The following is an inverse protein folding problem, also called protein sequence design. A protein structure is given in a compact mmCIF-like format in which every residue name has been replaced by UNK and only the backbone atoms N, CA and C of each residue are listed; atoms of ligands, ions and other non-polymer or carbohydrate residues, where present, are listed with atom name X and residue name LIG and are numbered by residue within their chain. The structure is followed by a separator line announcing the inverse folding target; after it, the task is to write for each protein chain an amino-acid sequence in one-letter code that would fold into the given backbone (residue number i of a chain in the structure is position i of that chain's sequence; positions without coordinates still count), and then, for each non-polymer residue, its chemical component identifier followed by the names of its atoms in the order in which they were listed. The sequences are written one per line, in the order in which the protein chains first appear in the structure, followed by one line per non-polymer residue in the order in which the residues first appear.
data_IF_514903777277
#
_entry.id   IF_514903777277
#
_cell.length_a   1.000
_cell.length_b   1.000
_cell.length_c   1.000
_cell.angle_alpha   90.00
_cell.angle_beta   90.00
_cell.angle_gamma   90.00
#
_symmetry.space_group_name_H-M   'P 1'
#
loop_
_entity.id
_entity.type
_entity.pdbx_description
1 polymer ?
#
# COMPACT_ATOMS: atom_id res chain seq x y z
N UNK A 1 -4.67 8.15 -2.18
CA UNK A 1 -5.11 6.60 -1.18
C UNK A 1 -6.04 7.40 -0.20
N UNK A 2 -6.93 6.83 -0.04
CA UNK A 2 -8.16 7.20 0.78
C UNK A 2 -8.00 6.43 2.05
N UNK A 3 -8.24 7.74 3.63
CA UNK A 3 -8.20 7.18 4.73
C UNK A 3 -8.70 5.96 5.39
N UNK A 4 -9.80 5.68 4.51
CA UNK A 4 -10.36 4.09 5.05
C UNK A 4 -9.38 3.04 4.79
N UNK A 5 -8.57 3.01 3.72
CA UNK A 5 -7.35 2.37 3.83
C UNK A 5 -6.65 1.74 5.00
N UNK A 6 -6.36 2.57 6.11
CA UNK A 6 -5.68 2.76 7.42
C UNK A 6 -6.47 2.94 8.50
N UNK A 7 -6.03 1.71 9.75
CA UNK A 7 -6.66 1.96 11.03
C UNK A 7 -5.37 2.08 12.23
N UNK A 8 -5.38 2.93 13.14
CA UNK A 8 -4.50 3.75 14.24
C UNK A 8 -4.36 2.17 15.09
N UNK A 9 -2.98 2.15 15.50
CA UNK A 9 -2.33 0.87 16.02
C UNK A 9 -2.03 1.43 17.14
N UNK A 10 -2.01 2.87 17.86
CA UNK A 10 -2.44 3.62 18.96
C UNK A 10 -3.42 3.79 19.44
N UNK A 11 -4.16 4.01 20.81
CA UNK A 11 -5.08 4.27 21.13
C UNK A 11 -5.49 6.12 20.84
N UNK A 12 -6.20 6.56 20.37
CA UNK A 12 -6.96 7.65 20.76
C UNK A 12 -6.50 8.71 21.60
N UNK A 13 -6.04 10.17 21.50
CA UNK A 13 -5.18 10.68 22.59
C UNK A 13 -3.58 10.05 23.01
N UNK A 14 -3.24 9.19 21.81
CA UNK A 14 -1.58 9.08 22.29
C UNK A 14 -0.77 10.13 21.83
N UNK A 15 0.48 10.86 22.34
CA UNK A 15 0.90 11.56 21.82
C UNK A 15 1.97 10.57 21.58
N UNK A 16 2.67 11.16 19.58
CA UNK A 16 3.46 10.75 19.29
C UNK A 16 4.61 11.74 19.29
N UNK A 17 5.72 11.51 19.45
CA UNK A 17 7.01 11.82 19.82
C UNK A 17 7.64 12.01 18.39
N UNK A 18 8.23 12.97 18.09
CA UNK A 18 8.64 12.95 16.45
C UNK A 18 10.18 13.85 16.30
N UNK A 19 11.19 13.71 15.88
CA UNK A 19 12.06 14.69 15.22
C UNK A 19 11.26 16.45 14.50
N UNK A 20 9.96 15.25 13.89
CA UNK A 20 9.55 16.65 13.16
C UNK A 20 8.39 17.14 13.37
N UNK A 21 8.42 17.46 15.21
CA UNK A 21 6.99 17.91 15.78
C UNK A 21 6.37 16.61 16.70
N UNK A 22 5.68 17.23 17.73
CA UNK A 22 5.12 16.06 18.24
C UNK A 22 3.68 16.76 17.93
N UNK A 23 2.66 15.12 18.01
CA UNK A 23 1.78 15.44 17.95
C UNK A 23 0.52 14.52 18.77
N UNK A 24 -0.65 14.72 18.40
CA UNK A 24 -1.60 13.83 19.16
C UNK A 24 -2.23 13.11 18.36
N UNK A 25 -2.43 11.80 18.84
CA UNK A 25 -3.22 11.17 17.76
C UNK A 25 -5.14 11.19 17.90
N UNK A 26 -6.23 12.28 17.13
CA UNK A 26 -7.11 12.36 17.05
C UNK A 26 -7.75 11.18 16.39
N UNK A 27 -7.24 11.30 15.24
CA UNK A 27 -7.98 10.02 14.10
C UNK A 27 -7.38 9.96 13.06
N UNK A 28 -7.82 8.92 12.43
CA UNK A 28 -6.72 8.82 11.22
C UNK A 28 -6.76 10.06 10.14
N UNK A 29 -5.92 10.81 9.98
CA UNK A 29 -5.67 11.80 8.92
C UNK A 29 -5.99 11.78 7.59
N UNK A 30 -6.41 12.83 7.30
CA UNK A 30 -6.62 12.91 5.51
C UNK A 30 -5.24 12.29 4.59
N UNK A 31 -4.23 12.97 5.03
CA UNK A 31 -2.87 12.36 4.59
C UNK A 31 -2.39 10.79 5.14
N UNK A 32 -3.15 10.35 5.87
CA UNK A 32 -2.26 9.16 6.23
C UNK A 32 -1.93 8.28 5.78
N UNK A 33 -1.61 8.59 4.12
CA UNK A 33 -1.11 7.76 3.34
C UNK A 33 0.47 8.63 3.12
N UNK A 34 0.88 9.63 3.55
CA UNK A 34 2.01 10.29 2.99
C UNK A 34 2.54 10.40 5.10
N UNK A 35 2.08 10.01 5.67
CA UNK A 35 2.51 9.76 7.08
C UNK A 35 3.26 7.93 7.03
N UNK A 36 2.14 7.14 6.32
CA UNK A 36 2.59 5.49 5.96
C UNK A 36 3.90 6.00 5.48
N UNK A 37 3.55 6.43 4.13
CA UNK A 37 5.11 6.92 3.17
C UNK A 37 6.26 6.82 3.98
N UNK A 38 6.13 7.92 5.12
CA UNK A 38 7.03 8.15 5.83
C UNK A 38 7.79 7.64 7.23
N UNK A 39 7.00 6.44 7.30
CA UNK A 39 7.27 5.17 8.30
C UNK A 39 6.95 5.31 9.28
N UNK A 40 4.85 6.14 9.64
CA UNK A 40 4.68 6.29 10.87
C UNK A 40 4.38 4.69 11.07
N UNK A 41 4.34 4.27 12.01
CA UNK A 41 4.15 2.95 12.84
C UNK A 41 3.20 2.65 13.47
N UNK A 42 2.36 3.82 13.77
CA UNK A 42 0.96 4.39 14.58
C UNK A 42 -0.31 4.33 13.32
N UNK A 43 0.34 3.80 12.29
CA UNK A 43 -0.90 3.57 11.18
C UNK A 43 -0.64 2.06 10.74
N UNK A 44 -1.22 1.31 10.44
CA UNK A 44 -1.26 0.27 9.79
C UNK A 44 -2.95 0.03 8.90
N UNK A 45 -2.62 -0.62 7.62
CA UNK A 45 -3.29 -1.07 6.55
C UNK A 45 -4.44 -1.61 7.34
N UNK A 46 -5.06 -1.91 6.60
CA UNK A 46 -6.75 -2.85 6.26
C UNK A 46 -6.33 -3.64 5.22
N UNK A 47 -6.88 -4.76 5.31
CA UNK A 47 -6.84 -5.71 4.27
C UNK A 47 -7.68 -5.26 2.72
N UNK A 48 -8.93 -3.94 3.24
CA UNK A 48 -9.29 -3.38 1.45
C UNK A 48 -8.29 -2.81 1.32
N UNK A 49 -7.14 -2.25 1.71
CA UNK A 49 -6.39 -1.09 1.05
C UNK A 49 -5.85 -2.02 -0.15
N UNK A 50 -5.15 -3.28 -0.30
CA UNK A 50 -4.75 -4.08 -1.64
C UNK A 50 -5.37 -3.50 -2.75
N UNK A 51 -7.03 -2.82 -3.06
CA UNK A 51 -7.25 -2.34 -3.93
C UNK A 51 -6.91 -0.84 -4.11
N UNK A 52 -6.17 0.12 -2.82
CA UNK A 52 -5.89 1.06 -2.98
C UNK A 52 -4.20 0.98 -3.44
N UNK A 53 -3.54 -0.20 -3.08
CA UNK A 53 -2.16 -0.33 -3.37
C UNK A 53 -2.01 -1.10 -4.53
N UNK A 54 -2.79 -1.54 -5.22
CA UNK A 54 -2.55 -2.16 -6.85
C UNK A 54 -2.66 -1.43 -7.95
N UNK A 55 -3.36 -0.21 -7.76
CA UNK A 55 -3.12 0.89 -8.64
C UNK A 55 -1.67 1.90 -8.38
N UNK A 56 -0.69 1.54 -7.36
CA UNK A 56 0.18 1.89 -7.39
C UNK A 56 1.15 1.71 -8.11
N UNK A 57 2.31 2.21 -8.61
CA UNK A 57 3.44 1.97 -9.41
C UNK A 57 4.16 0.81 -8.55
N UNK A 58 4.95 -0.58 -8.87
CA UNK A 58 5.46 -1.38 -8.38
C UNK A 58 6.76 -1.08 -7.69
N UNK A 59 7.07 0.23 -8.30
CA UNK A 59 8.68 0.38 -7.41
C UNK A 59 7.92 1.24 -5.95
N UNK A 60 6.97 1.90 -6.17
CA UNK A 60 6.56 2.50 -4.72
C UNK A 60 5.74 1.80 -3.47
N UNK A 61 5.22 0.35 -4.32
CA UNK A 61 4.93 -0.88 -3.36
C UNK A 61 6.39 -1.67 -2.98
N UNK A 62 7.38 -1.70 -3.59
CA UNK A 62 8.56 -2.55 -3.27
C UNK A 62 9.30 -1.93 -2.21
N UNK A 63 8.85 -0.12 -2.70
CA UNK A 63 9.72 0.70 -1.40
C UNK A 63 8.89 0.58 -0.10
N UNK A 64 7.55 0.47 -0.62
CA UNK A 64 6.68 0.47 0.94
C UNK A 64 7.18 -0.69 1.69
N UNK A 65 7.11 -1.82 1.08
CA UNK A 65 7.09 -3.29 1.67
C UNK A 65 8.95 -3.42 2.17
N UNK A 66 9.38 -2.86 1.65
CA UNK A 66 10.94 -3.16 2.52
C UNK A 66 11.31 -1.94 3.66
N UNK A 67 10.23 -0.88 3.49
CA UNK A 67 9.93 -0.34 4.76
C UNK A 67 9.83 -0.69 5.90
N UNK A 68 7.97 -1.71 5.95
CA UNK A 68 7.13 -2.47 6.59
C UNK A 68 8.11 -3.23 7.26
N UNK A 69 8.65 -4.10 6.11
CA UNK A 69 9.03 -5.17 6.91
C UNK A 69 11.05 -5.24 7.98
N UNK A 70 11.47 -3.71 7.73
CA UNK A 70 12.39 -3.29 8.48
C UNK A 70 11.48 -2.38 9.97
N UNK A 71 10.53 -2.34 9.64
CA UNK A 71 9.93 -1.48 10.65
C UNK A 71 8.97 -3.05 12.08
N UNK A 72 9.16 -4.58 11.04
CA UNK A 72 8.68 -5.68 11.88
C UNK A 72 7.04 -5.84 11.74
N UNK A 73 6.21 -4.55 10.92
CA UNK A 73 4.70 -4.37 10.47
C UNK A 73 4.48 -5.85 9.60
N UNK A 74 4.60 -7.33 10.23
CA UNK A 74 4.62 -8.58 9.16
C UNK A 74 2.79 -7.84 8.67
N UNK A 75 1.94 -7.86 9.39
CA UNK A 75 0.40 -7.47 8.55
C UNK A 75 0.27 -6.64 7.38
N UNK A 76 1.09 -5.29 7.82
CA UNK A 76 1.33 -5.10 6.47
C UNK A 76 1.80 -5.05 5.61
N UNK A 77 2.96 -5.60 6.02
CA UNK A 77 3.98 -6.35 4.70
C UNK A 77 3.36 -7.65 4.05
N UNK A 78 2.40 -7.90 4.21
CA UNK A 78 2.01 -9.03 3.11
C UNK A 78 0.46 -8.54 2.56
N UNK A 79 -0.04 -7.40 3.30
CA UNK A 79 -0.96 -6.82 2.49
C UNK A 79 -0.52 -5.73 0.99
N UNK A 80 0.71 -5.52 1.50
CA UNK A 80 1.60 -4.55 0.36
C UNK A 80 2.10 -5.61 -0.54
N UNK A 81 2.35 -6.90 -0.40
CA UNK A 81 2.36 -8.47 -1.01
C UNK A 81 1.42 -8.74 -1.78
N UNK A 82 0.62 -8.94 -1.16
CA UNK A 82 -0.34 -9.27 -1.80
C UNK A 82 -1.04 -8.18 -3.15
N UNK A 83 -0.99 -7.17 -2.81
CA UNK A 83 -1.24 -5.64 -3.91
C UNK A 83 0.09 -6.01 -5.03
N UNK A 84 1.22 -5.95 -4.55
CA UNK A 84 2.36 -6.27 -5.36
C UNK A 84 2.06 -8.10 -6.38
N UNK A 85 1.09 -8.16 -5.91
CA UNK A 85 0.78 -10.15 -6.88
C UNK A 85 -0.38 -9.77 -7.76
N UNK A 86 -0.96 -8.99 -7.46
CA UNK A 86 -2.32 -8.38 -8.54
C UNK A 86 -1.81 -7.82 -9.58
N UNK A 87 -0.97 -7.15 -9.57
CA UNK A 87 -0.34 -5.90 -10.45
C UNK A 87 0.11 -7.30 -11.59
N UNK A 88 0.66 -8.17 -11.00
CA UNK A 88 1.83 -8.95 -12.11
C UNK A 88 0.68 -9.85 -12.35
N UNK A 89 -0.31 -10.48 -11.89
CA UNK A 89 -1.32 -11.02 -12.68
C UNK A 89 -1.79 -9.89 -13.53
N UNK A 90 -2.59 -8.69 -13.49
CA UNK A 90 -2.76 -8.19 -14.09
C UNK A 90 -2.38 -8.10 -15.68
N UNK A 91 -0.84 -8.14 -15.37
CA UNK A 91 0.20 -7.63 -16.29
C UNK A 91 -0.12 -8.59 -17.34
N UNK A 92 0.28 -10.04 -16.65
CA UNK A 92 0.41 -11.63 -18.07
C UNK A 92 -0.91 -11.34 -18.50
N UNK A 93 -2.01 -11.20 -17.89
CA UNK A 93 -3.32 -11.69 -18.64
C UNK A 93 -3.38 -10.58 -19.71
N UNK A 94 -3.19 -9.45 -19.79
CA UNK A 94 -2.91 -8.04 -20.50
C UNK A 94 -1.69 -8.52 -22.05
N UNK A 95 -0.92 -9.24 -21.27
CA UNK A 95 -0.15 -9.73 -22.54
C UNK A 95 -0.29 -10.66 -23.53
N UNK A 96 -1.22 -11.52 -22.95
CA UNK A 96 -1.77 -12.94 -23.46
C UNK A 96 -2.77 -12.42 -24.20
N UNK A 97 -3.38 -11.83 -24.01
CA UNK A 97 -4.59 -11.19 -24.81
C UNK A 97 -4.39 -10.16 -26.04
N UNK A 98 -3.32 -9.57 -26.14
CA UNK A 98 -2.57 -9.02 -27.47
C UNK A 98 -2.09 -10.14 -28.71
N UNK A 99 -1.56 -11.33 -27.83
CA UNK A 99 -1.03 -12.58 -28.63
C UNK A 99 -2.02 -13.11 -29.38
N UNK A 100 -3.42 -13.19 -29.30
CA UNK A 100 -5.16 -13.96 -29.90
C UNK A 100 -5.09 -12.87 -30.89
N UNK A 101 -4.86 -11.81 -31.04
CA UNK A 101 -5.48 -10.93 -31.42
C UNK A 101 -4.74 -10.52 -33.33
N UNK A 102 -3.54 -10.90 -33.02
CA UNK A 102 -2.76 -10.71 -34.68
C UNK A 102 -2.60 -11.83 -35.53
N UNK A 103 -3.46 -13.31 -34.88
CA UNK A 103 -3.09 -14.22 -35.82
C UNK A 103 -4.59 -14.33 -36.89
N UNK A 104 -5.33 -13.81 -37.13
CA UNK A 104 -6.03 -13.70 -38.04
C UNK A 104 -6.30 -12.83 -39.34
N UNK A 105 -5.15 -12.08 -39.63
CA UNK A 105 -5.53 -11.43 -40.71
C UNK A 105 -4.07 -12.00 -41.29
N UNK A 106 -3.64 -13.27 -42.07
CA UNK A 106 -3.18 -13.82 -43.31
C UNK A 106 -3.64 -14.80 -43.99
N UNK A 107 -4.80 -14.47 -44.69
CA UNK A 107 -5.75 -15.64 -45.41
C UNK A 107 -5.76 -14.99 -46.72
#
# INVERSE_FOLDING_TARGET
MDKKYFKLNVPIGTRIISSRGDFVVEEVPDDAFDFFQRGSQWLSLVPEAVEGLSKLSETKLKSLLALKERQDMAEDAGIIQEALEQILLTRTETAEDKSKSQKKQEA
#
